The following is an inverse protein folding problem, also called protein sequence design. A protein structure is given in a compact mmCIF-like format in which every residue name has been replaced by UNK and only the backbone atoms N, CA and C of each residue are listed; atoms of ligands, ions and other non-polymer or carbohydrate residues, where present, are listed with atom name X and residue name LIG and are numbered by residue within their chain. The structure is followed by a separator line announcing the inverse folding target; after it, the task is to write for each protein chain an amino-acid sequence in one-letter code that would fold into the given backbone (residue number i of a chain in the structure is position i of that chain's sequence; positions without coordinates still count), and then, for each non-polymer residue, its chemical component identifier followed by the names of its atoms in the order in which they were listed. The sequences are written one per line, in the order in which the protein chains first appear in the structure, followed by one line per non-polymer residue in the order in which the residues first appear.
data_IF_416611249433
#
_entry.id   IF_416611249433
#
_cell.length_a   1.000
_cell.length_b   1.000
_cell.length_c   1.000
_cell.angle_alpha   90.00
_cell.angle_beta   90.00
_cell.angle_gamma   90.00
#
_symmetry.space_group_name_H-M   'P 1'
#
loop_
_entity.id
_entity.type
_entity.pdbx_description
1 polymer ?
#
# COMPACT_ATOMS: atom_id res chain seq x y z
N UNK A 1 2.66 4.70 7.88
CA UNK A 1 1.71 5.31 7.37
C UNK A 1 1.37 5.89 8.72
N UNK A 2 0.97 7.56 8.38
CA UNK A 2 0.46 8.43 9.38
C UNK A 2 -0.42 7.98 10.63
N UNK A 3 -1.52 7.55 10.05
CA UNK A 3 -2.78 7.52 10.91
C UNK A 3 -3.22 5.76 10.50
N UNK A 4 -3.88 5.11 11.20
CA UNK A 4 -4.05 3.82 11.52
C UNK A 4 -5.12 3.69 10.72
N UNK A 5 -5.18 2.60 9.53
CA UNK A 5 -6.87 2.49 8.52
C UNK A 5 -7.27 0.89 9.45
N UNK A 6 -8.73 1.06 10.20
CA UNK A 6 -9.26 0.18 10.95
C UNK A 6 -10.47 -0.72 9.66
N UNK A 7 -9.92 -2.10 8.53
CA UNK A 7 -10.97 -2.46 8.17
C UNK A 7 -12.23 -2.82 8.72
N UNK A 8 -13.70 -2.40 8.05
CA UNK A 8 -15.42 -2.93 8.99
C UNK A 8 -15.09 -3.91 9.13
N UNK A 9 -15.51 -5.01 9.79
CA UNK A 9 -15.63 -6.41 10.28
C UNK A 9 -17.42 -6.55 9.42
N UNK A 10 -17.17 -8.22 9.11
CA UNK A 10 -16.25 -9.00 8.67
C UNK A 10 -15.30 -8.14 7.54
N UNK A 11 -13.99 -8.85 7.91
CA UNK A 11 -13.12 -8.47 6.30
C UNK A 11 -13.09 -9.44 5.60
N UNK A 12 -14.35 -9.19 4.68
CA UNK A 12 -14.14 -10.32 3.11
C UNK A 12 -13.08 -9.87 2.21
N UNK A 13 -13.08 -8.76 1.65
CA UNK A 13 -12.32 -8.07 0.38
C UNK A 13 -12.38 -6.26 0.52
N UNK A 14 -11.24 -5.75 1.56
CA UNK A 14 -11.12 -4.71 1.56
C UNK A 14 -10.01 -3.77 0.80
N UNK A 15 -10.28 -3.37 -0.11
CA UNK A 15 -9.02 -2.74 -0.68
C UNK A 15 -9.04 -1.20 -0.33
N UNK A 16 -8.22 -0.88 0.02
CA UNK A 16 -7.76 0.72 0.19
C UNK A 16 -6.51 1.37 0.03
N UNK A 17 -6.84 2.18 -0.87
CA UNK A 17 -5.66 3.07 -1.37
C UNK A 17 -4.93 4.44 -0.37
N UNK A 18 -3.83 4.47 0.28
CA UNK A 18 -3.17 5.29 0.57
C UNK A 18 -2.25 6.07 -0.28
N UNK A 19 -2.75 7.85 -0.36
CA UNK A 19 -1.30 8.38 -0.86
C UNK A 19 -0.57 8.80 -0.18
N UNK A 20 0.67 8.26 -0.75
CA UNK A 20 2.11 9.16 -0.13
C UNK A 20 2.57 9.97 -0.58
N UNK A 21 3.31 10.82 0.11
CA UNK A 21 4.00 11.61 -0.75
C UNK A 21 5.72 11.77 0.54
N UNK A 22 6.15 10.63 -0.70
CA UNK A 22 7.88 10.65 -0.24
C UNK A 22 8.97 12.47 -0.36
N UNK A 23 8.50 13.13 -0.73
CA UNK A 23 8.80 14.66 -0.71
C UNK A 23 10.49 14.01 -1.44
N UNK A 24 10.80 13.50 -2.39
CA UNK A 24 12.20 12.94 -3.15
C UNK A 24 12.32 14.71 -3.79
N UNK A 25 13.13 15.15 -3.91
CA UNK A 25 13.96 16.31 -4.31
C UNK A 25 14.38 15.94 -5.55
N UNK A 26 14.89 15.03 -5.86
CA UNK A 26 14.77 14.59 -7.16
C UNK A 26 14.68 13.12 -8.10
N UNK A 27 14.49 13.39 -8.80
CA UNK A 27 14.22 11.80 -9.32
C UNK A 27 14.66 10.28 -9.06
N UNK A 28 14.19 9.75 -8.55
CA UNK A 28 15.04 8.64 -7.85
C UNK A 28 14.25 7.17 -8.16
N UNK A 29 15.00 5.58 -7.76
CA UNK A 29 14.46 4.31 -8.24
C UNK A 29 14.22 3.84 -7.30
N UNK A 30 13.38 2.53 -6.72
CA UNK A 30 13.35 1.75 -6.32
C UNK A 30 13.88 0.88 -6.84
N UNK A 31 14.89 0.51 -5.95
CA UNK A 31 16.08 -1.00 -6.00
C UNK A 31 15.72 -2.18 -5.40
N UNK A 32 15.07 -1.72 -3.94
CA UNK A 32 14.77 -2.68 -3.24
C UNK A 32 13.12 -2.22 -2.32
N UNK A 33 13.26 -3.19 -1.70
CA UNK A 33 11.66 -2.96 -0.78
C UNK A 33 11.56 -3.86 -0.02
N UNK A 34 11.09 -3.72 1.46
CA UNK A 34 10.70 -4.77 2.74
C UNK A 34 9.33 -4.16 3.01
N UNK A 35 9.10 -5.47 3.27
CA UNK A 35 7.07 -5.35 3.82
C UNK A 35 7.27 -5.41 5.30
N UNK A 36 7.16 -4.68 6.40
CA UNK A 36 7.02 -4.49 7.50
C UNK A 36 5.65 -4.34 8.25
N UNK A 37 4.73 -5.71 8.06
CA UNK A 37 3.27 -5.18 8.68
C UNK A 37 3.32 -5.27 10.17
N UNK A 38 2.28 -4.20 10.70
CA UNK A 38 1.10 -4.51 12.31
C UNK A 38 0.24 -5.76 12.83
N UNK A 39 -0.08 -5.79 11.21
CA UNK A 39 -1.01 -6.89 11.84
C UNK A 39 -0.72 -8.07 10.33
N UNK A 40 0.10 -8.70 10.23
CA UNK A 40 0.13 -9.81 9.16
C UNK A 40 -0.69 -11.02 9.16
N UNK A 41 -1.79 -11.31 9.91
CA UNK A 41 -2.71 -12.04 10.15
C UNK A 41 -4.06 -11.54 8.87
N UNK A 42 -4.44 -9.95 8.61
CA UNK A 42 -5.27 -9.45 8.15
C UNK A 42 -5.12 -9.20 6.69
N UNK A 43 -3.83 -8.69 6.45
CA UNK A 43 -3.26 -8.00 5.13
C UNK A 43 -2.92 -9.13 3.91
N UNK A 44 -3.83 -9.04 3.00
CA UNK A 44 -3.70 -10.23 1.66
C UNK A 44 -2.44 -10.00 0.81
N UNK A 45 -2.80 -8.53 0.14
CA UNK A 45 -2.36 -8.18 -0.76
C UNK A 45 -1.54 -6.47 -0.15
N UNK A 46 0.03 -6.05 -0.73
CA UNK A 46 0.30 -4.72 -0.80
C UNK A 46 0.86 -3.95 -2.18
N UNK A 47 0.43 -3.21 -2.66
CA UNK A 47 1.11 -2.56 -3.70
C UNK A 47 1.50 -1.31 -4.12
N UNK A 48 2.64 -1.12 -4.20
CA UNK A 48 3.02 0.57 -4.83
C UNK A 48 3.05 0.84 -5.43
N UNK A 49 2.64 1.78 -5.85
CA UNK A 49 2.32 2.69 -7.72
C UNK A 49 2.53 3.78 -7.41
N UNK A 50 3.43 4.55 -8.57
CA UNK A 50 4.12 5.83 -8.93
C UNK A 50 2.61 6.61 -9.34
N UNK A 51 2.77 7.69 -8.84
CA UNK A 51 1.71 8.81 -9.83
C UNK A 51 2.76 9.40 -10.78
N UNK A 52 2.32 9.39 -12.07
CA UNK A 52 3.56 10.17 -12.79
C UNK A 52 3.55 11.64 -13.38
N UNK A 53 1.55 11.75 -12.98
CA UNK A 53 1.65 13.51 -13.62
C UNK A 53 0.82 14.04 -12.42
N UNK A 54 0.74 15.34 -12.38
CA UNK A 54 0.54 16.00 -11.45
C UNK A 54 -1.39 16.28 -11.29
N UNK A 55 -1.75 15.42 -12.59
CA UNK A 55 -3.30 15.52 -12.75
C UNK A 55 -3.45 13.93 -11.76
N UNK A 56 -2.82 12.88 -11.94
CA UNK A 56 -2.84 11.67 -11.42
C UNK A 56 -2.92 11.70 -9.67
N UNK A 57 -1.76 12.62 -9.36
CA UNK A 57 -2.17 13.04 -7.80
C UNK A 57 -2.72 13.70 -7.11
N UNK A 58 -3.92 14.70 -8.26
CA UNK A 58 -5.25 15.33 -7.88
C UNK A 58 -5.91 14.45 -8.11
N UNK A 59 -5.94 13.68 -9.18
CA UNK A 59 -7.32 12.54 -9.21
C UNK A 59 -7.48 11.56 -7.86
N UNK A 60 -6.12 11.29 -7.26
CA UNK A 60 -5.91 10.03 -6.15
C UNK A 60 -7.14 10.67 -4.84
N UNK A 61 -5.78 12.44 -4.45
CA UNK A 61 -6.27 13.08 -3.37
C UNK A 61 -7.87 13.44 -3.21
N UNK A 62 -8.18 13.78 -4.96
CA UNK A 62 -9.74 14.32 -4.89
C UNK A 62 -10.81 12.99 -4.06
N UNK A 63 -10.47 11.23 -4.35
CA UNK A 63 -10.83 10.42 -4.07
C UNK A 63 -10.75 10.05 -2.37
N UNK A 64 -9.75 10.49 -2.32
CA UNK A 64 -9.43 10.39 -0.78
C UNK A 64 -9.86 11.64 0.20
N UNK A 65 -10.10 12.55 -0.40
CA UNK A 65 -11.01 13.81 0.23
C UNK A 65 -12.75 13.35 0.39
N UNK A 66 -12.86 12.81 -0.35
CA UNK A 66 -14.73 12.54 -0.79
C UNK A 66 -14.76 11.28 0.21
N UNK A 67 -13.93 10.65 0.83
CA UNK A 67 -14.26 9.35 1.84
C UNK A 67 -14.12 10.10 2.97
N UNK A 68 -14.40 9.74 4.81
CA UNK A 68 -13.87 9.50 5.46
C UNK A 68 -12.91 8.54 6.05
N UNK A 69 -11.71 9.09 6.72
CA UNK A 69 -10.71 8.44 7.60
C UNK A 69 -9.59 8.56 6.25
N UNK A 70 -8.52 7.50 6.41
CA UNK A 70 -7.45 7.73 5.65
C UNK A 70 -7.86 6.61 4.20
N UNK A 71 -7.02 7.58 3.79
CA UNK A 71 -7.24 6.75 1.96
C UNK A 71 -8.36 6.94 1.61
N UNK A 72 -8.86 6.04 0.59
CA UNK A 72 -10.22 5.52 -0.46
C UNK A 72 -10.07 4.10 -0.72
N UNK A 73 -11.86 3.72 -1.07
CA UNK A 73 -11.76 2.52 -1.64
C UNK A 73 -11.47 2.35 -2.73
N UNK A 74 -10.22 1.38 -2.91
CA UNK A 74 -9.96 1.10 -4.63
C UNK A 74 -9.68 -0.42 -5.10
N UNK A 75 -11.09 -0.93 -6.05
CA UNK A 75 -10.99 -2.45 -5.95
C UNK A 75 -9.83 -2.73 -7.21
N UNK A 76 -8.72 -3.64 -6.71
CA UNK A 76 -8.35 -4.42 -7.82
C UNK A 76 -6.56 -3.72 -8.22
N UNK A 77 -7.00 -2.32 -8.36
CA UNK A 77 -6.34 -0.90 -9.27
C UNK A 77 -6.37 0.12 -8.28
N UNK A 78 -5.54 1.39 -8.40
CA UNK A 78 -5.83 2.49 -7.99
C UNK A 78 -6.99 3.57 -8.40
N UNK A 79 -7.45 2.58 -9.41
CA UNK A 79 -8.71 3.56 -10.30
C UNK A 79 -8.28 5.27 -10.43
N UNK A 80 -7.21 5.34 -10.80
CA UNK A 80 -6.25 6.54 -11.13
C UNK A 80 -5.58 6.03 -12.00
N UNK A 81 -5.00 6.85 -13.09
CA UNK A 81 -3.92 6.02 -13.86
C UNK A 81 -2.44 6.22 -12.94
N UNK A 82 -1.96 4.65 -13.04
CA UNK A 82 -0.81 4.92 -12.06
C UNK A 82 0.43 3.68 -12.53
N UNK A 83 1.25 3.88 -12.27
CA UNK A 83 2.16 2.64 -12.50
C UNK A 83 2.97 1.71 -11.63
N UNK A 84 2.75 0.35 -11.73
CA UNK A 84 3.02 -0.63 -10.46
C UNK A 84 4.95 -0.37 -10.36
N UNK A 85 4.91 -0.11 -9.12
CA UNK A 85 6.73 -0.39 -8.35
C UNK A 85 6.53 -1.63 -8.01
N UNK A 86 5.97 -2.01 -6.94
CA UNK A 86 6.15 -3.46 -6.17
C UNK A 86 5.23 -3.73 -5.50
N UNK A 87 5.09 -5.00 -5.44
CA UNK A 87 3.74 -5.95 -4.82
C UNK A 87 4.63 -6.75 -3.90
N UNK A 88 3.50 -7.54 -2.72
CA UNK A 88 3.97 -8.35 -2.10
C UNK A 88 2.59 -8.54 -1.30
N UNK A 89 2.79 -10.54 -1.67
CA UNK A 89 1.36 -10.84 -0.67
C UNK A 89 1.93 -12.05 0.53
N UNK A 90 1.36 -12.09 1.27
CA UNK A 90 1.59 -12.56 2.89
C UNK A 90 2.70 -13.17 3.04
N UNK A 91 3.00 -14.44 2.14
CA UNK A 91 4.54 -14.62 2.45
C UNK A 91 5.64 -13.65 1.85
N UNK A 92 5.26 -13.27 1.32
CA UNK A 92 6.65 -11.94 0.76
C UNK A 92 6.98 -10.88 0.78
N UNK A 93 8.03 -11.07 1.67
CA UNK A 93 8.96 -9.88 2.37
C UNK A 93 9.75 -8.74 1.51
N UNK A 94 9.45 -9.08 0.10
CA UNK A 94 10.39 -8.08 -0.44
C UNK A 94 12.05 -8.58 -0.80
N UNK A 95 12.38 -7.57 -1.46
CA UNK A 95 14.14 -7.99 -1.54
C UNK A 95 14.42 -6.92 -2.54
N UNK A 96 15.77 -6.91 -2.96
CA UNK A 96 16.61 -6.20 -3.46
C UNK A 96 16.70 -6.58 -4.58
N UNK A 97 16.45 -5.76 -5.88
CA UNK A 97 16.13 -5.78 -7.75
C UNK A 97 17.40 -5.99 -8.26
N UNK A 98 17.93 -6.77 -9.77
CA UNK A 98 19.41 -6.98 -10.13
C UNK A 98 19.94 -5.70 -10.21
N UNK A 99 21.25 -5.89 -9.67
CA UNK A 99 21.62 -4.91 -9.88
C UNK A 99 22.01 -4.01 -11.36
N UNK A 100 22.28 -2.54 -11.16
CA UNK A 100 21.88 -1.61 -12.13
C UNK A 100 20.27 -1.62 -12.80
N UNK A 101 19.49 -2.23 -11.92
CA UNK A 101 17.87 -2.39 -12.22
C UNK A 101 17.20 -1.46 -10.92
N UNK A 102 16.02 -0.65 -11.54
CA UNK A 102 15.09 0.43 -10.55
C UNK A 102 13.71 0.68 -11.15
N UNK A 103 12.96 0.71 -10.33
CA UNK A 103 11.68 2.01 -11.10
C UNK A 103 11.61 3.20 -10.32
N UNK A 104 11.51 4.26 -11.46
CA UNK A 104 11.97 5.55 -11.38
C UNK A 104 10.51 5.98 -10.67
N UNK A 105 10.78 6.85 -9.39
CA UNK A 105 10.00 7.67 -8.64
C UNK A 105 10.21 9.29 -9.57
N UNK A 106 9.27 10.25 -9.79
CA UNK A 106 9.95 11.29 -10.28
C UNK A 106 9.90 12.31 -8.78
N UNK A 107 10.79 13.11 -9.10
CA UNK A 107 10.86 14.75 -8.16
C UNK A 107 10.02 15.06 -7.58
N UNK A 108 9.38 15.60 -6.57
CA UNK A 108 7.95 15.39 -6.00
C UNK A 108 7.00 15.11 -6.58
N UNK A 109 7.13 14.06 -6.94
CA UNK A 109 6.19 13.40 -7.48
C UNK A 109 5.42 12.30 -6.02
N UNK A 110 4.32 12.08 -6.08
CA UNK A 110 3.24 11.25 -5.04
C UNK A 110 3.58 9.60 -5.38
N UNK A 111 2.82 8.64 -4.60
CA UNK A 111 2.62 7.47 -4.97
C UNK A 111 1.28 6.97 -4.33
N UNK A 112 1.12 5.78 -4.62
CA UNK A 112 -0.50 5.08 -3.90
C UNK A 112 0.15 3.88 -3.39
N UNK A 113 0.00 3.66 -1.99
CA UNK A 113 0.11 2.37 -1.28
C UNK A 113 -1.40 1.83 -1.49
N UNK A 114 -2.04 0.42 -2.53
CA UNK A 114 -2.85 0.09 -2.36
C UNK A 114 -2.69 -1.12 -1.35
N UNK A 115 -3.56 -1.32 -0.35
CA UNK A 115 -3.42 -2.28 0.53
C UNK A 115 -4.65 -3.18 0.02
N UNK A 116 -4.79 -4.59 0.46
CA UNK A 116 -5.91 -5.19 0.53
C UNK A 116 -5.91 -6.27 1.33
N UNK A 117 -6.46 -6.12 2.03
CA UNK A 117 -7.05 -6.49 3.65
C UNK A 117 -8.05 -8.32 3.70
N UNK A 118 -7.86 -8.76 3.80
CA UNK A 118 -9.17 -10.39 3.98
C UNK A 118 -8.57 -11.13 5.51
N UNK A 119 -9.77 -10.91 5.93
CA UNK A 119 -9.67 -12.00 7.39
C UNK A 119 -10.33 -13.32 7.22
N UNK A 120 -9.17 -14.34 7.76
CA UNK A 120 -9.83 -15.56 7.96
C UNK A 120 -10.58 -15.17 9.12
N UNK A 121 -12.14 -15.59 9.05
CA UNK A 121 -12.85 -15.88 10.18
C UNK A 121 -12.40 -16.87 11.04
N UNK A 122 -11.55 -16.80 12.12
CA UNK A 122 -11.20 -17.56 12.84
C UNK A 122 -10.49 -16.56 13.88
N UNK A 123 -10.46 -16.01 15.37
CA UNK A 123 -9.66 -15.78 16.17
C UNK A 123 -8.70 -16.71 16.58
N UNK A 124 -7.50 -16.38 16.40
CA UNK A 124 -6.07 -17.04 16.76
C UNK A 124 -5.78 -17.55 18.25
N UNK A 125 -6.36 -18.99 18.35
CA UNK A 125 -5.64 -19.34 19.70
C UNK A 125 -4.61 -18.73 20.22
N UNK A 126 -5.47 -17.74 21.59
CA UNK A 126 -4.36 -17.07 22.53
C UNK A 126 -3.15 -18.29 22.88
N UNK A 127 -1.64 -19.16 22.57
CA UNK A 127 -0.96 -19.83 23.05
C UNK A 127 -1.21 -19.50 24.49
N UNK A 128 -1.23 -21.01 25.22
CA UNK A 128 -1.30 -20.77 26.82
C UNK A 128 0.04 -19.91 27.25
N UNK A 129 -0.03 -19.21 28.27
CA UNK A 129 1.40 -18.58 28.78
C UNK A 129 2.46 -20.17 29.04
N UNK A 130 3.68 -19.56 28.77
CA UNK A 130 5.22 -20.77 29.07
C UNK A 130 5.12 -20.64 30.72
N UNK A 131 4.73 -21.92 30.92
CA UNK A 131 5.21 -21.99 32.56
C UNK A 131 6.73 -22.06 32.32
#
# INVERSE_FOLDING_TARGET
MPTPYAPAQPIIDDYRCFVLAPELAEDAFVTAFEVRLGRPDVVHHLTLYALDSAEDEQAAADLDAAEEGPGYTCFGDTIVPSRWLVGSGPSDKGGDFPAGTGLRIGAGRKAVLQMHYTGRTEPRPTAPPST
#
